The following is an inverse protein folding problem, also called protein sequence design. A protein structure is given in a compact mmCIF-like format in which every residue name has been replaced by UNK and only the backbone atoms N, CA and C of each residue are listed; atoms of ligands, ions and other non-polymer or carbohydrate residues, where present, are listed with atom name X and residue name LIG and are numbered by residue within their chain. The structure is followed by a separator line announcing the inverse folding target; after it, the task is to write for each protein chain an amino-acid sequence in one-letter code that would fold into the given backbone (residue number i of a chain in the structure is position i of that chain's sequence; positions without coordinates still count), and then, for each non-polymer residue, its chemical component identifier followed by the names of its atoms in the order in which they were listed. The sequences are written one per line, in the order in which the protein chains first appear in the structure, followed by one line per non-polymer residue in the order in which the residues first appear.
data_IF_460296707000
#
_entry.id   IF_460296707000
#
_cell.length_a   1.000
_cell.length_b   1.000
_cell.length_c   1.000
_cell.angle_alpha   90.00
_cell.angle_beta   90.00
_cell.angle_gamma   90.00
#
_symmetry.space_group_name_H-M   'P 1'
#
loop_
_entity.id
_entity.type
_entity.pdbx_description
1 polymer ?
#
# COMPACT_ATOMS: atom_id res chain seq x y z
N UNK A 1 21.68 -7.48 -9.38
CA UNK A 1 22.70 -7.23 -8.13
C UNK A 1 21.69 -7.36 -7.54
N UNK A 2 21.89 -8.16 -6.35
CA UNK A 2 21.02 -8.33 -5.38
C UNK A 2 20.31 -7.00 -4.52
N UNK A 3 19.18 -6.53 -4.53
CA UNK A 3 18.49 -5.22 -4.08
C UNK A 3 18.38 -5.26 -2.44
N UNK A 4 19.32 -3.95 -2.17
CA UNK A 4 19.65 -3.90 -0.63
C UNK A 4 17.99 -3.94 0.03
N UNK A 5 18.46 -5.18 1.39
CA UNK A 5 17.34 -5.10 2.26
C UNK A 5 16.96 -3.97 2.99
N UNK A 6 16.32 -2.85 2.67
CA UNK A 6 16.36 -1.88 3.81
C UNK A 6 15.34 -2.14 4.93
N UNK A 7 15.08 -2.87 4.93
CA UNK A 7 14.28 -3.41 6.07
C UNK A 7 14.65 -4.55 7.30
N UNK A 8 15.55 -4.49 8.25
CA UNK A 8 16.74 -5.22 8.85
C UNK A 8 15.22 -6.44 9.52
N UNK A 9 15.84 -7.22 9.85
CA UNK A 9 14.97 -8.24 10.91
C UNK A 9 14.74 -7.84 12.00
N UNK A 10 15.85 -6.94 12.48
CA UNK A 10 16.10 -6.76 13.77
C UNK A 10 14.64 -5.61 14.29
N UNK A 11 14.60 -4.77 13.65
CA UNK A 11 13.42 -4.03 13.28
C UNK A 11 12.06 -4.42 12.99
N UNK A 12 12.07 -5.41 11.63
CA UNK A 12 10.92 -5.70 10.80
C UNK A 12 11.06 -7.49 10.70
N UNK A 13 11.61 -7.75 11.60
CA UNK A 13 11.27 -9.13 11.90
C UNK A 13 10.11 -9.84 12.66
N UNK A 14 9.86 -11.50 12.47
CA UNK A 14 9.04 -11.71 12.73
C UNK A 14 9.20 -11.56 14.84
N UNK A 15 7.68 -11.51 15.02
CA UNK A 15 7.92 -11.11 16.78
C UNK A 15 7.97 -9.62 16.90
N UNK A 16 8.38 -8.83 15.96
CA UNK A 16 8.22 -7.36 16.23
C UNK A 16 6.52 -6.85 16.16
N UNK A 17 6.50 -6.04 17.44
CA UNK A 17 4.96 -5.24 17.95
C UNK A 17 5.04 -3.95 17.62
N UNK A 18 4.49 -3.59 16.69
CA UNK A 18 4.26 -2.05 15.90
C UNK A 18 3.15 -1.47 17.34
N UNK A 19 3.20 -0.05 17.67
CA UNK A 19 2.08 0.41 18.41
C UNK A 19 1.83 1.56 16.95
N UNK A 20 0.65 1.78 17.11
CA UNK A 20 -0.21 2.53 16.49
C UNK A 20 -1.47 3.72 17.62
N UNK A 21 -1.36 4.93 17.61
CA UNK A 21 -2.59 5.86 18.68
C UNK A 21 -3.28 6.23 17.66
N UNK A 22 -3.20 6.13 15.77
CA UNK A 22 -4.50 6.64 15.16
C UNK A 22 -5.00 5.27 13.93
N UNK A 23 -6.13 5.53 13.87
CA UNK A 23 -7.25 5.50 14.32
C UNK A 23 -7.77 5.22 15.66
N UNK A 24 -7.70 4.31 16.07
CA UNK A 24 -7.14 3.81 17.35
C UNK A 24 -6.44 3.33 17.62
N UNK A 25 -6.40 3.37 19.16
CA UNK A 25 -5.09 2.20 19.95
C UNK A 25 -4.60 0.84 19.80
N UNK A 26 -3.77 0.34 19.18
CA UNK A 26 -3.80 -0.61 18.75
C UNK A 26 -1.91 -1.31 18.89
N UNK A 27 -1.85 -2.56 19.07
CA UNK A 27 -0.59 -3.41 18.85
C UNK A 27 -0.69 -4.50 17.99
N UNK A 28 0.16 -4.02 16.87
CA UNK A 28 0.24 -5.29 15.94
C UNK A 28 1.44 -6.03 15.32
N UNK A 29 1.58 -7.06 15.80
CA UNK A 29 2.68 -8.33 15.81
C UNK A 29 3.15 -8.53 13.99
N UNK A 30 4.34 -8.51 13.40
CA UNK A 30 4.50 -8.66 12.34
C UNK A 30 4.69 -10.37 12.47
N UNK A 31 4.01 -10.58 11.74
CA UNK A 31 4.47 -12.36 11.23
C UNK A 31 5.04 -13.12 10.48
N UNK A 32 5.23 -11.99 9.16
CA UNK A 32 6.11 -12.58 8.05
C UNK A 32 6.46 -11.10 6.97
N UNK A 33 6.97 -10.91 6.58
CA UNK A 33 7.59 -10.16 5.20
C UNK A 33 7.04 -10.56 4.01
N UNK A 34 6.01 -9.99 3.05
CA UNK A 34 5.72 -10.36 2.10
C UNK A 34 6.43 -9.96 0.80
N UNK A 35 7.00 -8.62 0.84
CA UNK A 35 7.35 -8.43 -0.42
C UNK A 35 8.14 -7.32 -0.05
N UNK A 36 9.11 -6.56 -0.82
CA UNK A 36 9.31 -5.76 -0.79
C UNK A 36 10.18 -4.97 -2.12
N UNK A 37 9.88 -3.34 -2.17
CA UNK A 37 10.41 -2.64 -3.70
C UNK A 37 11.32 -1.73 -3.02
N UNK A 38 12.41 -0.84 -4.03
CA UNK A 38 13.22 0.09 -3.88
C UNK A 38 13.23 0.48 -4.83
N UNK A 39 12.98 2.35 -5.36
CA UNK A 39 12.61 3.10 -5.78
C UNK A 39 13.77 3.93 -5.32
N UNK A 40 14.77 3.99 -6.11
CA UNK A 40 16.18 4.94 -5.79
C UNK A 40 16.22 5.98 -7.34
N UNK A 41 16.59 7.30 -6.72
CA UNK A 41 16.50 7.89 -8.04
C UNK A 41 17.58 7.68 -8.61
N UNK A 42 17.91 7.55 -9.94
CA UNK A 42 19.28 7.40 -10.83
C UNK A 42 19.41 8.98 -11.57
N UNK A 43 20.55 9.60 -11.66
CA UNK A 43 20.48 10.59 -11.94
C UNK A 43 20.05 10.96 -13.54
N UNK A 44 19.22 10.12 -13.89
CA UNK A 44 18.71 10.36 -15.05
C UNK A 44 17.33 10.37 -14.81
N UNK A 45 15.95 10.42 -13.54
CA UNK A 45 15.28 10.22 -13.38
C UNK A 45 14.33 11.73 -13.43
N UNK A 46 13.71 11.79 -14.20
CA UNK A 46 13.17 13.16 -13.92
C UNK A 46 12.18 13.86 -13.24
N UNK A 47 11.50 12.38 -12.25
CA UNK A 47 10.72 12.63 -11.47
C UNK A 47 11.14 13.46 -10.19
N UNK A 48 11.02 14.46 -9.72
CA UNK A 48 11.96 15.07 -8.17
C UNK A 48 11.50 14.48 -7.03
N UNK A 49 10.87 13.49 -7.31
CA UNK A 49 10.50 12.53 -6.14
C UNK A 49 11.89 11.98 -5.01
N UNK A 50 11.91 11.93 -3.90
CA UNK A 50 13.01 10.97 -3.02
C UNK A 50 13.13 9.60 -3.07
N UNK A 51 14.18 9.07 -3.33
CA UNK A 51 14.74 8.11 -3.09
C UNK A 51 13.81 6.76 -1.81
N UNK A 52 12.83 6.34 -2.31
CA UNK A 52 12.49 5.48 -1.28
C UNK A 52 12.05 4.11 -1.38
N UNK A 53 12.32 3.38 -0.36
CA UNK A 53 11.44 1.91 -0.05
C UNK A 53 9.99 1.64 0.16
N UNK A 54 9.73 0.36 -0.20
CA UNK A 54 8.27 0.00 0.70
C UNK A 54 8.52 -1.39 1.17
N UNK A 55 7.94 -2.31 2.38
CA UNK A 55 7.72 -3.30 2.35
C UNK A 55 6.23 -3.37 3.31
N UNK A 56 6.01 -4.95 2.35
CA UNK A 56 4.24 -5.13 3.14
C UNK A 56 4.67 -6.39 3.80
N UNK A 57 4.07 -6.44 4.96
CA UNK A 57 3.86 -7.21 6.10
C UNK A 57 2.82 -7.99 6.21
N UNK A 58 2.86 -9.22 6.81
CA UNK A 58 1.87 -10.11 7.87
C UNK A 58 2.19 -9.28 8.97
N UNK A 59 0.40 -8.59 9.57
CA UNK A 59 0.65 -8.51 11.21
C UNK A 59 -0.77 -8.87 11.67
N UNK A 60 -0.44 -8.89 12.78
CA UNK A 60 -1.69 -10.29 13.42
C UNK A 60 -1.85 -9.00 15.24
N UNK A 61 -2.91 -8.66 15.68
CA UNK A 61 -3.44 -8.58 16.81
C UNK A 61 -3.48 -9.41 17.84
N UNK A 62 -3.16 -9.41 18.93
CA UNK A 62 -3.19 -10.46 20.02
C UNK A 62 -5.10 -10.45 19.90
N UNK A 63 -4.92 -12.03 19.16
CA UNK A 63 -6.13 -13.12 19.43
C UNK A 63 -7.07 -11.72 18.44
N UNK A 64 -6.55 -11.66 17.13
CA UNK A 64 -7.17 -10.53 15.81
C UNK A 64 -7.10 -11.33 14.87
N UNK A 65 -7.58 -10.75 13.55
CA UNK A 65 -7.70 -11.16 12.59
C UNK A 65 -6.46 -10.77 11.77
N UNK A 66 -5.70 -11.31 10.85
CA UNK A 66 -4.75 -11.19 9.85
C UNK A 66 -5.40 -9.91 9.54
N UNK A 67 -3.88 -8.98 8.94
CA UNK A 67 -3.97 -7.76 8.56
C UNK A 67 -2.69 -7.69 7.58
N UNK A 68 -2.57 -6.36 6.67
CA UNK A 68 -1.52 -5.87 5.74
C UNK A 68 -0.74 -4.97 6.85
N UNK A 69 -0.03 -5.18 7.10
CA UNK A 69 1.20 -3.41 7.08
C UNK A 69 1.52 -3.09 6.21
N UNK A 70 2.27 -2.03 5.59
CA UNK A 70 2.81 -1.21 4.65
C UNK A 70 3.20 -0.46 5.36
N UNK A 71 4.61 -0.22 4.84
CA UNK A 71 5.93 0.63 5.34
C UNK A 71 6.71 1.26 4.37
N UNK A 72 6.47 2.68 4.19
CA UNK A 72 7.20 3.48 3.18
C UNK A 72 8.17 4.15 4.20
N UNK A 73 9.67 3.82 3.63
CA UNK A 73 10.93 4.53 3.97
C UNK A 73 11.61 5.37 3.19
N UNK A 74 12.10 6.70 3.29
CA UNK A 74 13.13 7.31 2.76
C UNK A 74 14.29 6.32 3.03
N UNK A 75 15.23 6.25 1.49
CA UNK A 75 15.97 5.65 1.65
C UNK A 75 17.13 6.56 1.13
N UNK A 76 18.54 6.14 0.92
CA UNK A 76 19.94 6.97 -0.08
C UNK A 76 19.24 6.76 -1.24
N UNK A 77 20.06 8.29 -2.16
CA UNK A 77 20.14 8.02 -3.07
C UNK A 77 21.68 7.15 -3.99
N UNK A 78 21.57 6.16 -4.90
CA UNK A 78 22.33 5.07 -4.89
C UNK A 78 23.78 5.72 -4.55
N UNK A 79 23.97 6.86 -5.17
CA UNK A 79 25.54 7.71 -5.29
C UNK A 79 25.71 7.64 -3.99
N UNK A 80 25.00 7.79 -2.91
CA UNK A 80 24.91 8.62 -1.23
C UNK A 80 24.61 7.27 -0.25
N UNK A 81 24.04 5.86 -0.55
CA UNK A 81 24.39 4.75 0.39
C UNK A 81 25.42 4.58 0.95
N UNK A 82 26.43 5.05 0.72
CA UNK A 82 27.85 4.76 1.94
C UNK A 82 28.58 6.08 2.38
N UNK A 83 27.88 7.50 1.80
CA UNK A 83 28.38 8.38 2.65
C UNK A 83 28.14 8.73 4.03
N UNK A 84 28.75 9.56 4.80
CA UNK A 84 28.62 10.06 6.31
C UNK A 84 26.94 10.19 6.58
N UNK A 85 26.32 9.92 7.19
CA UNK A 85 25.25 10.73 8.02
C UNK A 85 24.38 11.97 7.54
N UNK A 86 25.88 12.71 7.71
CA UNK A 86 25.62 14.32 7.25
C UNK A 86 25.49 14.54 5.77
N UNK A 87 25.68 13.43 5.38
CA UNK A 87 25.45 13.66 3.50
C UNK A 87 24.38 13.27 3.53
N UNK A 88 23.51 12.13 3.73
CA UNK A 88 22.36 11.34 3.84
C UNK A 88 21.12 12.00 4.31
N UNK A 89 21.50 12.93 5.74
CA UNK A 89 20.59 13.93 5.92
C UNK A 89 19.87 14.94 5.32
N UNK A 90 20.55 15.72 4.05
CA UNK A 90 20.64 16.15 3.37
C UNK A 90 19.13 16.38 2.59
N UNK A 91 19.32 14.89 2.24
CA UNK A 91 18.10 14.27 1.48
C UNK A 91 17.36 13.82 2.12
N UNK A 92 16.48 14.12 3.64
CA UNK A 92 15.72 14.03 4.61
C UNK A 92 14.65 15.04 3.80
N UNK A 93 13.51 14.24 2.91
CA UNK A 93 12.12 15.20 2.75
C UNK A 93 11.66 15.12 3.34
N UNK A 94 9.98 15.67 3.44
CA UNK A 94 8.60 15.31 3.65
C UNK A 94 7.82 14.36 2.86
N UNK A 95 7.20 13.18 3.69
CA UNK A 95 6.79 12.24 2.91
C UNK A 95 5.70 12.10 1.57
N UNK A 96 6.12 11.99 0.11
CA UNK A 96 5.32 12.30 -0.80
C UNK A 96 4.40 11.65 -0.99
N UNK A 97 3.76 10.42 -0.18
CA UNK A 97 3.59 8.90 -0.55
C UNK A 97 1.60 9.32 -0.55
N UNK A 98 1.02 9.50 -1.72
CA UNK A 98 -0.29 9.60 -2.22
C UNK A 98 -1.35 8.43 -1.49
N UNK A 99 -0.80 7.57 -1.67
CA UNK A 99 -1.75 6.55 -1.02
C UNK A 99 -1.99 6.27 0.24
N UNK A 100 -0.98 7.17 1.19
CA UNK A 100 -1.65 7.56 2.88
C UNK A 100 -2.23 8.34 2.68
N UNK A 101 -2.10 9.34 2.22
CA UNK A 101 -3.85 10.20 2.05
C UNK A 101 -4.90 10.04 1.60
N UNK A 102 -4.95 9.23 0.44
CA UNK A 102 -5.66 8.81 0.27
C UNK A 102 -6.63 7.63 1.14
N UNK A 103 -5.67 6.89 1.31
CA UNK A 103 -6.21 5.98 2.99
C UNK A 103 -6.77 6.68 4.03
N UNK A 104 -6.20 7.85 4.24
CA UNK A 104 -6.68 8.81 5.69
C UNK A 104 -7.88 9.33 5.12
N UNK A 105 -8.04 10.11 3.75
CA UNK A 105 -9.39 10.35 2.81
C UNK A 105 -10.31 9.12 3.00
N UNK A 106 -10.27 7.87 3.04
CA UNK A 106 -11.42 7.18 2.65
C UNK A 106 -11.98 6.53 4.70
N UNK A 107 -10.67 6.77 5.18
CA UNK A 107 -11.40 6.66 6.79
C UNK A 107 -11.87 7.68 6.88
N UNK A 108 -12.21 8.35 6.98
CA UNK A 108 -12.82 9.67 7.26
C UNK A 108 -14.28 9.88 6.84
N UNK A 109 -14.16 9.74 5.06
CA UNK A 109 -15.44 9.32 4.50
C UNK A 109 -16.08 7.65 5.01
N UNK A 110 -15.53 7.45 5.37
CA UNK A 110 -16.20 6.00 5.59
C UNK A 110 -16.40 5.13 4.23
N UNK A 111 -15.63 5.06 3.31
CA UNK A 111 -15.50 4.64 2.02
C UNK A 111 -15.37 2.38 2.33
N UNK A 112 -16.40 2.62 2.02
CA UNK A 112 -16.26 1.29 2.11
C UNK A 112 -15.95 0.28 0.79
N UNK A 113 -15.38 0.33 0.04
CA UNK A 113 -15.15 -0.42 -0.74
C UNK A 113 -13.06 -0.15 -0.91
N UNK A 114 -12.57 -0.06 0.27
CA UNK A 114 -11.02 -0.07 0.44
C UNK A 114 -10.95 -0.65 1.46
N UNK A 115 -9.62 -1.33 1.74
CA UNK A 115 -9.44 -2.39 2.44
C UNK A 115 -9.43 -1.00 4.22
N UNK A 116 -10.39 -1.13 5.35
CA UNK A 116 -10.20 -0.61 6.37
C UNK A 116 -8.99 0.20 6.51
N UNK A 117 -8.66 1.79 6.76
CA UNK A 117 -7.56 1.65 7.70
C UNK A 117 -7.47 1.42 9.18
N UNK A 118 -6.37 0.49 9.84
CA UNK A 118 -6.54 0.38 11.14
C UNK A 118 -5.56 0.57 11.73
N UNK A 119 -4.54 0.75 11.72
CA UNK A 119 -3.42 1.55 12.35
C UNK A 119 -2.61 2.72 11.29
N UNK A 120 -1.88 3.93 11.47
CA UNK A 120 -1.76 4.62 10.69
C UNK A 120 -0.34 5.19 11.98
N UNK A 121 0.98 5.47 11.67
CA UNK A 121 2.02 6.10 12.19
C UNK A 121 2.58 6.75 11.18
N UNK A 122 2.91 8.38 11.38
CA UNK A 122 4.25 8.88 10.34
C UNK A 122 5.07 9.83 11.16
N UNK A 123 6.27 9.14 11.11
CA UNK A 123 7.19 9.46 11.82
C UNK A 123 8.63 9.97 11.10
N UNK A 124 9.59 10.68 11.47
CA UNK A 124 10.75 11.20 11.17
C UNK A 124 11.90 10.10 11.46
N UNK A 125 12.79 9.57 10.56
CA UNK A 125 14.12 8.88 10.97
C UNK A 125 14.98 9.16 12.11
N UNK A 126 15.49 8.25 12.81
CA UNK A 126 16.53 8.85 13.91
C UNK A 126 17.67 9.12 13.33
N UNK A 127 18.82 9.74 14.23
CA UNK A 127 19.98 10.25 13.30
C UNK A 127 21.35 8.65 13.09
N UNK A 128 20.77 7.39 13.32
CA UNK A 128 21.18 6.29 12.70
C UNK A 128 20.50 5.69 11.93
N UNK A 129 19.72 6.27 11.37
CA UNK A 129 18.92 5.48 10.22
C UNK A 129 19.29 5.73 8.98
N UNK A 130 18.89 5.70 7.76
CA UNK A 130 18.91 5.17 6.81
C UNK A 130 19.06 6.54 6.04
N UNK A 131 18.16 7.34 6.37
CA UNK A 131 18.31 8.76 6.34
C UNK A 131 18.02 9.73 7.26
N UNK A 132 18.49 10.17 7.80
CA UNK A 132 18.45 10.75 9.36
C UNK A 132 17.67 12.04 9.27
N UNK A 133 16.01 12.00 9.72
CA UNK A 133 15.34 12.67 9.66
C UNK A 133 14.64 12.65 8.40
N UNK A 134 14.62 11.88 6.96
CA UNK A 134 14.03 11.53 6.16
C UNK A 134 12.74 11.09 6.75
N UNK A 135 11.45 10.55 6.08
CA UNK A 135 9.77 9.97 6.41
C UNK A 135 10.22 8.29 6.74
N UNK A 136 9.70 7.84 7.50
CA UNK A 136 9.10 6.60 8.08
C UNK A 136 7.48 6.43 7.79
N UNK A 137 6.61 5.60 7.10
CA UNK A 137 5.36 5.76 7.56
C UNK A 137 4.76 4.17 7.42
N UNK A 138 4.42 3.93 8.77
CA UNK A 138 3.56 2.03 8.98
C UNK A 138 1.88 2.71 8.63
N UNK A 139 1.43 1.81 7.74
CA UNK A 139 0.20 1.70 7.47
C UNK A 139 -0.40 0.25 8.23
N UNK A 140 -1.64 -0.20 8.72
CA UNK A 140 -1.67 -1.66 8.89
C UNK A 140 -3.39 -1.29 7.97
N UNK A 141 -3.63 -1.81 7.26
CA UNK A 141 -5.18 -1.86 6.60
C UNK A 141 -5.45 -3.17 6.78
N UNK A 142 -7.14 -4.00 6.57
CA UNK A 142 -7.69 -5.07 6.70
C UNK A 142 -6.93 -5.89 5.11
N UNK A 143 -6.74 -7.22 6.25
CA UNK A 143 -7.12 -8.38 4.68
C UNK A 143 -8.08 -8.42 4.39
N UNK A 144 -8.76 -8.02 3.45
CA UNK A 144 -10.00 -8.16 2.64
C UNK A 144 -10.51 -9.58 2.38
N UNK A 145 -11.50 -10.33 2.39
CA UNK A 145 -12.13 -11.38 1.80
C UNK A 145 -12.19 -11.37 0.36
N UNK A 146 -11.90 -12.50 0.05
CA UNK A 146 -12.41 -13.03 -1.94
C UNK A 146 -11.19 -13.63 -2.32
N UNK A 147 -11.69 -12.73 -3.85
CA UNK A 147 -11.03 -13.86 -4.77
C UNK A 147 -10.57 -12.10 -5.75
N UNK A 148 -9.25 -12.31 -5.81
CA UNK A 148 -8.65 -11.46 -7.03
C UNK A 148 -9.19 -11.44 -8.26
N UNK A 149 -10.07 -10.35 -8.79
CA UNK A 149 -10.36 -10.92 -10.58
C UNK A 149 -9.61 -11.39 -11.31
N UNK A 150 -8.17 -10.90 -11.24
CA UNK A 150 -7.21 -11.27 -12.39
C UNK A 150 -5.78 -11.55 -11.89
N UNK A 151 -4.97 -12.39 -12.00
CA UNK A 151 -3.64 -12.69 -11.18
C UNK A 151 -2.44 -12.28 -12.38
N UNK A 152 -2.75 -12.20 -13.71
CA UNK A 152 -1.95 -11.83 -14.42
C UNK A 152 -1.54 -10.47 -14.79
N UNK A 153 -0.01 -10.83 -13.99
CA UNK A 153 0.66 -9.43 -14.09
C UNK A 153 1.38 -8.54 -14.86
N UNK A 154 0.01 -8.81 -16.34
CA UNK A 154 0.48 -8.59 -17.68
C UNK A 154 -1.27 -7.81 -17.97
N UNK A 155 -0.91 -6.58 -19.24
CA UNK A 155 -1.76 -6.30 -19.91
C UNK A 155 -2.41 -7.79 -20.80
N UNK A 156 -3.82 -7.65 -21.46
CA UNK A 156 -3.61 -8.91 -21.94
C UNK A 156 -3.42 -9.29 -23.21
N UNK A 157 -2.40 -10.07 -23.19
CA UNK A 157 -1.82 -10.33 -24.46
C UNK A 157 -2.75 -11.43 -25.38
N UNK A 158 -3.10 -10.74 -26.64
CA UNK A 158 -4.01 -11.11 -27.74
C UNK A 158 -3.77 -12.89 -27.54
N UNK A 159 -4.61 -13.45 -27.32
CA UNK A 159 -4.49 -14.83 -27.49
C UNK A 159 -4.12 -15.69 -25.98
N UNK A 160 -4.24 -14.80 -25.03
CA UNK A 160 -4.15 -15.11 -23.41
C UNK A 160 -5.23 -15.08 -22.19
N UNK A 161 -4.73 -16.00 -21.35
CA UNK A 161 -6.13 -17.03 -20.50
C UNK A 161 -7.09 -15.49 -20.38
N UNK A 162 -8.15 -16.15 -20.24
CA UNK A 162 -9.28 -15.44 -19.67
C UNK A 162 -9.36 -15.38 -17.85
N UNK A 163 -9.45 -13.90 -17.72
CA UNK A 163 -9.30 -13.26 -16.39
C UNK A 163 -9.90 -14.55 -15.39
N UNK A 164 -9.52 -14.44 -14.12
CA UNK A 164 -10.41 -15.42 -13.05
C UNK A 164 -11.74 -14.73 -13.01
N UNK A 165 -12.01 -13.64 -12.93
CA UNK A 165 -13.18 -13.07 -13.35
C UNK A 165 -14.08 -14.14 -14.32
N UNK A 166 -13.62 -14.08 -15.03
CA UNK A 166 -14.48 -14.77 -16.58
C UNK A 166 -14.53 -16.68 -16.45
N UNK A 167 -13.12 -17.46 -15.73
CA UNK A 167 -13.15 -18.73 -15.69
C UNK A 167 -13.76 -19.14 -14.89
N UNK A 168 -14.04 -18.48 -13.31
CA UNK A 168 -14.69 -19.18 -12.03
C UNK A 168 -15.56 -18.48 -11.59
N UNK A 169 -16.66 -17.58 -12.19
CA UNK A 169 -17.56 -17.17 -12.14
C UNK A 169 -18.70 -17.53 -13.42
N UNK A 170 -19.87 -18.03 -12.82
CA UNK A 170 -20.75 -17.92 -13.83
C UNK A 170 -21.29 -16.46 -14.05
N UNK A 171 -22.64 -16.91 -15.06
CA UNK A 171 -22.90 -15.23 -15.98
C UNK A 171 -23.42 -14.46 -14.29
N UNK A 172 -24.36 -14.99 -13.60
CA UNK A 172 -25.01 -14.05 -12.50
C UNK A 172 -24.08 -13.59 -11.84
N UNK A 173 -22.73 -14.62 -11.35
CA UNK A 173 -22.15 -13.85 -10.43
C UNK A 173 -21.05 -12.73 -10.82
N UNK A 174 -20.60 -12.57 -12.06
CA UNK A 174 -19.97 -11.83 -13.06
C UNK A 174 -21.26 -10.40 -13.00
N UNK A 175 -22.54 -10.85 -13.33
CA UNK A 175 -23.32 -9.12 -13.50
C UNK A 175 -23.35 -8.74 -12.14
N UNK A 176 -23.64 -8.98 -10.89
CA UNK A 176 -23.70 -8.98 -9.57
C UNK A 176 -21.28 -8.60 -9.56
N UNK A 177 -20.84 -8.94 -9.69
CA UNK A 177 -19.97 -7.99 -10.08
C UNK A 177 -19.43 -6.47 -10.53
N UNK A 178 -20.19 -6.42 -11.53
CA UNK A 178 -20.71 -5.72 -12.70
C UNK A 178 -21.21 -4.22 -12.07
N UNK A 179 -22.37 -4.83 -11.26
CA UNK A 179 -23.22 -4.02 -10.58
C UNK A 179 -22.96 -3.14 -10.00
N UNK A 180 -21.73 -4.01 -8.47
CA UNK A 180 -21.54 -3.42 -7.81
C UNK A 180 -20.40 -2.30 -8.12
N UNK A 181 -19.69 -2.93 -9.50
CA UNK A 181 -18.55 -1.85 -9.67
C UNK A 181 -18.98 -0.29 -10.52
N UNK A 182 -20.37 -0.63 -10.87
CA UNK A 182 -20.86 0.45 -11.49
C UNK A 182 -21.38 1.12 -10.73
N UNK A 183 -22.20 0.55 -9.45
CA UNK A 183 -22.90 1.71 -8.86
C UNK A 183 -21.64 2.30 -7.50
N UNK A 184 -20.34 1.58 -7.66
CA UNK A 184 -19.89 2.41 -6.64
C UNK A 184 -18.48 3.18 -7.15
N UNK A 185 -18.03 3.02 -8.52
CA UNK A 185 -16.84 3.22 -8.76
C UNK A 185 -17.59 5.11 -9.44
N UNK A 186 -18.43 5.61 -9.58
CA UNK A 186 -19.00 7.00 -9.38
C UNK A 186 -18.34 7.80 -8.14
N UNK A 187 -18.92 7.32 -7.23
CA UNK A 187 -18.20 7.73 -5.84
C UNK A 187 -17.05 7.44 -5.57
N UNK A 188 -16.13 7.18 -6.21
CA UNK A 188 -14.64 6.93 -6.07
C UNK A 188 -14.09 7.93 -6.78
N UNK A 189 -15.14 8.02 -7.98
CA UNK A 189 -14.77 9.62 -8.92
C UNK A 189 -14.59 10.89 -8.26
N UNK A 190 -16.06 10.80 -7.58
CA UNK A 190 -16.21 12.02 -6.62
C UNK A 190 -14.77 12.54 -5.89
N UNK A 191 -14.39 11.49 -5.50
CA UNK A 191 -13.54 11.92 -4.25
C UNK A 191 -11.95 12.50 -4.57
N UNK A 192 -12.09 13.22 -6.18
CA UNK A 192 -10.95 13.66 -6.73
C UNK A 192 -9.76 12.54 -6.74
N UNK A 193 -9.63 11.15 -6.52
CA UNK A 193 -9.27 10.35 -7.07
C UNK A 193 -8.99 10.15 -8.26
N UNK A 194 -7.84 10.44 -8.52
CA UNK A 194 -7.20 10.04 -10.20
C UNK A 194 -7.04 8.48 -9.64
N UNK A 195 -7.39 7.63 -9.90
CA UNK A 195 -6.97 6.40 -9.62
C UNK A 195 -6.09 5.60 -11.32
N UNK A 196 -5.01 5.83 -10.76
CA UNK A 196 -3.62 4.94 -12.24
C UNK A 196 -4.32 4.11 -12.39
N UNK A 197 -5.60 3.86 -13.24
CA UNK A 197 -5.57 2.55 -13.57
C UNK A 197 -6.24 1.42 -13.04
N UNK A 198 -7.61 1.69 -12.82
CA UNK A 198 -8.18 -0.06 -12.42
C UNK A 198 -8.57 -0.85 -12.94
N UNK A 199 -7.66 -1.84 -12.82
CA UNK A 199 -7.39 -2.96 -13.61
C UNK A 199 -8.37 -4.21 -13.05
N UNK A 200 -8.48 -5.71 -13.45
CA UNK A 200 -9.11 -6.16 -12.65
C UNK A 200 -8.07 -6.96 -11.50
N UNK A 201 -6.98 -6.85 -12.03
CA UNK A 201 -6.10 -7.41 -10.93
C UNK A 201 -5.67 -6.41 -9.58
N UNK A 202 -6.30 -5.52 -9.84
CA UNK A 202 -6.20 -4.29 -8.57
C UNK A 202 -8.00 -4.61 -7.60
N UNK A 203 -8.57 -5.72 -8.56
CA UNK A 203 -10.00 -6.05 -7.55
C UNK A 203 -10.04 -7.16 -7.00
N UNK A 204 -10.69 -7.26 -6.01
CA UNK A 204 -11.01 -8.45 -5.40
C UNK A 204 -12.54 -8.34 -5.02
N UNK A 205 -12.82 -9.47 -5.34
CA UNK A 205 -14.54 -9.80 -4.97
C UNK A 205 -14.64 -10.46 -4.15
N UNK A 206 -15.69 -10.39 -2.91
CA UNK A 206 -16.19 -11.42 -2.10
C UNK A 206 -17.20 -11.63 -2.51
N UNK A 207 -17.61 -13.25 -2.60
CA UNK A 207 -18.75 -13.67 -3.32
C UNK A 207 -19.87 -13.99 -2.44
N UNK A 208 -19.11 -13.88 -0.80
CA UNK A 208 -20.13 -14.02 0.02
C UNK A 208 -20.70 -12.90 0.79
N UNK A 209 -20.21 -11.99 0.65
CA UNK A 209 -20.87 -10.84 1.20
C UNK A 209 -21.13 -9.98 -0.49
N UNK A 210 -21.05 -10.39 -1.43
CA UNK A 210 -21.39 -9.69 -2.82
C UNK A 210 -20.92 -8.04 -2.70
N UNK A 211 -19.22 -8.09 -2.51
CA UNK A 211 -18.46 -7.00 -2.51
C UNK A 211 -17.35 -6.87 -3.33
N UNK A 212 -17.12 -5.66 -3.56
CA UNK A 212 -16.05 -5.42 -4.62
C UNK A 212 -15.26 -4.54 -3.51
N UNK A 213 -13.64 -5.20 -3.23
CA UNK A 213 -12.59 -4.42 -2.48
C UNK A 213 -11.75 -3.63 -3.92
N UNK A 214 -11.19 -2.58 -3.68
CA UNK A 214 -10.19 -1.99 -4.44
C UNK A 214 -8.81 -1.80 -3.41
N UNK A 215 -8.23 -3.05 -3.26
CA UNK A 215 -6.95 -2.94 -2.42
C UNK A 215 -6.43 -1.66 -2.99
N UNK A 216 -5.39 -0.91 -1.97
CA UNK A 216 -5.26 0.63 -2.04
C UNK A 216 -3.60 1.08 -3.06
N UNK A 217 -3.61 0.13 -3.69
CA UNK A 217 -2.16 0.28 -4.61
C UNK A 217 -1.59 0.74 -5.28
N UNK A 218 -2.47 1.48 -5.48
CA UNK A 218 -2.61 2.78 -6.66
C UNK A 218 -3.57 3.89 -6.91
N UNK A 219 -3.16 4.18 -5.44
CA UNK A 219 -3.94 5.75 -5.72
C UNK A 219 -3.06 6.85 -5.54
N UNK A 220 -3.48 7.78 -5.99
CA UNK A 220 -2.60 9.14 -6.77
C UNK A 220 -3.02 10.30 -6.13
N UNK A 221 -4.13 10.74 -5.37
CA UNK A 221 -4.64 11.82 -4.89
C UNK A 221 -5.64 11.81 -3.52
N UNK A 222 -6.40 12.51 -2.79
CA UNK A 222 -7.56 12.78 -2.87
C UNK A 222 -7.06 14.10 -2.00
N UNK A 223 -8.41 15.33 -2.51
CA UNK A 223 -8.47 16.43 -2.37
C UNK A 223 -9.36 16.71 -0.96
N UNK A 224 -8.46 16.76 -0.16
CA UNK A 224 -9.44 17.38 1.24
C UNK A 224 -9.48 18.58 1.13
N UNK A 225 -10.78 18.76 0.61
CA UNK A 225 -11.26 20.64 0.59
C UNK A 225 -11.55 20.94 2.15
N UNK A 226 -10.66 21.61 2.87
CA UNK A 226 -11.37 22.32 3.95
C UNK A 226 -12.11 23.17 3.79
#
# INVERSE_FOLDING_TARGET
MASIGWFPRAKFGPGTTVLFEKPTISAWSIREKQSQHNYQREDWDLDPGPSTAEATFHVQQDYGPLAYMRVYMQVPDPSTEFEPREVRRRQAALCPHREVDALKCFHQKHFTMTPALLGIKEELQGDDDVVPGGFIVYMVFQHVPGIRLADDQGAPVRGCSIHTFFREFDREERDKVRDEFDKNYPRLAELDLTLYSIWADHLVWDPVSSKLYVPSMLIQSCSLTT
#
